data_IF_146399454288
#
_entry.id   IF_146399454288
#
_cell.length_a   1.000
_cell.length_b   1.000
_cell.length_c   1.000
_cell.angle_alpha   90.00
_cell.angle_beta   90.00
_cell.angle_gamma   90.00
#
_symmetry.space_group_name_H-M   'P 1'
#
loop_
_entity.id
_entity.type
_entity.pdbx_description
1 polymer ?
#
# COMPACT_ATOMS: atom_id res chain seq x y z
N UNK A 1 10.82 6.04 13.85
CA UNK A 1 10.57 5.52 12.07
C UNK A 1 10.31 6.84 10.61
N UNK A 2 9.41 7.82 11.90
CA UNK A 2 8.73 8.19 10.82
C UNK A 2 9.33 9.69 10.09
N UNK A 3 10.28 9.94 10.60
CA UNK A 3 11.34 11.23 9.97
C UNK A 3 11.52 11.58 8.64
N UNK A 4 12.27 10.06 8.09
CA UNK A 4 12.43 9.97 6.79
C UNK A 4 12.12 10.37 5.22
N UNK A 5 10.61 9.62 5.87
CA UNK A 5 9.71 10.13 4.69
C UNK A 5 9.05 11.84 4.66
N UNK A 6 9.06 12.09 5.97
CA UNK A 6 9.15 13.53 5.84
C UNK A 6 9.84 14.56 5.27
N UNK A 7 10.95 14.08 5.22
CA UNK A 7 12.24 14.64 4.74
C UNK A 7 12.35 14.71 3.08
N UNK A 8 11.83 13.40 2.62
CA UNK A 8 11.75 13.21 1.36
C UNK A 8 10.55 13.30 0.54
N UNK A 9 9.19 13.26 1.12
CA UNK A 9 8.09 13.64 0.69
C UNK A 9 7.41 15.26 0.92
N UNK A 10 8.61 15.70 1.84
CA UNK A 10 7.89 17.18 2.68
C UNK A 10 6.86 16.81 3.28
N UNK A 11 6.39 17.63 4.63
CA UNK A 11 5.43 17.78 5.64
C UNK A 11 4.32 18.18 4.94
N UNK A 12 3.35 17.26 5.53
CA UNK A 12 2.18 17.22 5.30
C UNK A 12 1.33 18.03 5.74
N UNK A 13 0.79 19.15 4.42
CA UNK A 13 -0.35 20.16 4.53
C UNK A 13 -2.07 19.96 5.84
N UNK A 14 -2.46 20.83 5.88
CA UNK A 14 -4.14 20.20 6.64
C UNK A 14 -4.52 19.78 6.27
N UNK A 15 -4.63 19.88 4.70
CA UNK A 15 -5.63 19.08 3.81
C UNK A 15 -5.41 17.36 3.14
N UNK A 16 -3.99 17.56 3.73
CA UNK A 16 -3.40 16.00 3.47
C UNK A 16 -3.53 15.41 4.45
N UNK A 17 -3.78 16.10 5.72
CA UNK A 17 -4.28 15.66 7.04
C UNK A 17 -5.79 14.86 7.45
N UNK A 18 -6.65 15.42 6.43
CA UNK A 18 -7.92 15.25 6.57
C UNK A 18 -8.15 13.91 6.88
N UNK A 19 -7.71 12.16 6.16
CA UNK A 19 -7.70 11.24 6.45
C UNK A 19 -7.52 10.66 8.22
N UNK A 20 -6.69 11.49 8.61
CA UNK A 20 -6.21 10.83 9.81
C UNK A 20 -7.56 10.97 11.27
N UNK A 21 -8.58 10.05 11.57
CA UNK A 21 -9.52 10.69 12.28
C UNK A 21 -8.92 10.55 13.83
N UNK A 22 -7.90 10.44 14.33
CA UNK A 22 -7.44 10.42 15.48
C UNK A 22 -6.62 12.55 15.01
N UNK A 23 -7.80 12.76 16.39
CA UNK A 23 -6.98 14.23 17.14
C UNK A 23 -5.46 14.34 17.58
N UNK A 24 -5.29 13.59 18.27
CA UNK A 24 -3.60 13.03 18.73
C UNK A 24 -3.18 12.90 17.57
N UNK A 25 -2.97 12.05 16.89
CA UNK A 25 -2.52 11.75 15.58
C UNK A 25 -1.75 12.85 15.12
N UNK A 26 -3.22 13.51 14.24
CA UNK A 26 -3.10 14.77 13.91
C UNK A 26 -2.51 16.27 14.84
N UNK A 27 -2.15 16.29 15.94
CA UNK A 27 -1.39 17.08 16.63
C UNK A 27 -0.01 16.70 16.51
N UNK A 28 0.39 15.65 16.55
CA UNK A 28 1.28 15.28 16.76
C UNK A 28 2.50 15.47 15.82
N UNK A 29 1.81 15.15 14.31
CA UNK A 29 2.07 15.29 13.18
C UNK A 29 2.41 16.82 12.81
N UNK A 30 1.73 17.83 13.40
CA UNK A 30 1.52 19.50 13.53
C UNK A 30 3.35 19.76 14.37
N UNK A 31 3.43 18.91 15.59
CA UNK A 31 4.35 19.38 16.20
C UNK A 31 5.59 18.66 15.28
N UNK A 32 5.60 18.06 14.68
CA UNK A 32 7.01 17.60 14.19
C UNK A 32 7.83 19.04 13.43
N UNK A 33 9.11 18.60 13.11
CA UNK A 33 9.50 19.86 12.25
C UNK A 33 9.20 19.54 10.93
N UNK A 34 8.90 20.82 10.40
CA UNK A 34 8.25 20.89 8.88
C UNK A 34 9.50 21.09 7.82
N UNK A 35 9.45 19.89 6.91
CA UNK A 35 10.43 20.06 5.98
C UNK A 35 9.65 20.03 4.36
N UNK A 36 10.21 21.34 3.44
CA UNK A 36 9.80 21.20 2.01
C UNK A 36 10.25 20.17 1.13
N UNK A 37 9.06 19.80 0.74
CA UNK A 37 9.27 18.61 -0.60
C UNK A 37 10.20 18.41 -1.00
N UNK A 38 11.82 17.51 -1.47
CA UNK A 38 12.41 17.35 -2.19
C UNK A 38 11.62 16.91 -3.26
N UNK A 39 12.65 17.49 -4.25
CA UNK A 39 12.61 17.29 -5.63
C UNK A 39 13.17 15.52 -5.89
N UNK A 40 12.58 14.81 -6.66
CA UNK A 40 12.90 13.53 -6.51
C UNK A 40 14.01 13.93 -7.98
N UNK A 41 13.95 14.11 -9.04
CA UNK A 41 14.87 14.37 -9.86
C UNK A 41 16.26 14.87 -9.61
N UNK A 42 16.38 15.84 -8.39
CA UNK A 42 17.58 16.10 -7.83
C UNK A 42 17.82 14.90 -6.95
N UNK A 43 17.19 14.06 -6.51
CA UNK A 43 17.46 13.50 -5.61
C UNK A 43 18.31 11.88 -6.28
N UNK A 44 17.19 11.17 -7.29
CA UNK A 44 17.75 10.41 -8.12
C UNK A 44 18.04 10.64 -9.57
N UNK A 45 19.02 11.46 -9.70
CA UNK A 45 19.46 12.00 -11.13
C UNK A 45 19.99 11.05 -12.25
N UNK A 46 19.76 9.35 -12.11
CA UNK A 46 20.10 9.08 -12.88
C UNK A 46 18.60 8.36 -13.22
N UNK A 47 17.60 8.37 -12.91
CA UNK A 47 16.10 8.31 -12.90
C UNK A 47 15.52 9.02 -14.46
N UNK A 48 15.01 7.49 -14.63
CA UNK A 48 14.06 8.05 -16.21
C UNK A 48 12.76 9.10 -15.58
N UNK A 49 12.31 10.59 -16.37
CA UNK A 49 11.74 11.57 -16.08
C UNK A 49 10.12 10.54 -15.86
N UNK A 50 9.58 9.32 -16.07
CA UNK A 50 8.36 9.17 -16.37
C UNK A 50 8.23 7.53 -15.12
N UNK A 51 9.73 7.65 -14.58
CA UNK A 51 9.49 6.85 -13.42
C UNK A 51 9.60 7.61 -11.83
N UNK A 52 10.34 9.03 -12.30
CA UNK A 52 9.75 10.04 -11.51
C UNK A 52 8.71 10.19 -11.51
N UNK A 53 7.93 10.55 -12.23
CA UNK A 53 6.62 10.90 -12.45
C UNK A 53 5.35 9.67 -11.67
N UNK A 54 6.11 8.22 -11.68
CA UNK A 54 4.96 7.33 -11.14
C UNK A 54 5.15 7.53 -10.07
N UNK A 55 7.13 7.70 -9.37
CA UNK A 55 7.18 7.42 -8.42
C UNK A 55 6.83 8.37 -7.19
N UNK A 56 6.80 9.72 -7.53
CA UNK A 56 5.42 10.72 -6.83
C UNK A 56 4.28 10.90 -6.59
N UNK A 57 3.78 9.92 -7.79
CA UNK A 57 2.23 9.60 -7.70
C UNK A 57 2.07 8.52 -6.79
N UNK A 58 2.75 7.81 -6.52
CA UNK A 58 2.62 6.47 -5.16
C UNK A 58 3.38 7.38 -3.79
N UNK A 59 4.24 7.86 -4.04
CA UNK A 59 5.00 8.73 -2.87
C UNK A 59 3.72 9.46 -2.39
N UNK A 60 2.67 9.80 -2.12
CA UNK A 60 2.04 10.85 -1.40
C UNK A 60 1.83 10.20 -0.10
N UNK A 61 1.34 11.28 0.93
CA UNK A 61 1.14 11.35 1.93
C UNK A 61 -0.34 10.85 2.54
N UNK A 62 -1.22 11.68 1.49
CA UNK A 62 -2.76 11.20 1.37
C UNK A 62 -3.43 9.78 1.09
N UNK A 63 -3.58 8.29 1.43
CA UNK A 63 -3.73 7.37 1.08
C UNK A 63 -4.51 7.50 -0.07
N UNK A 64 -5.47 8.76 -0.09
CA UNK A 64 -6.89 8.40 -1.09
C UNK A 64 -6.62 9.58 -2.01
N UNK A 65 -5.42 10.03 -1.82
CA UNK A 65 -4.73 10.63 -3.74
C UNK A 65 -3.56 10.04 -4.01
N UNK A 66 -3.75 8.47 -3.62
CA UNK A 66 -2.11 7.62 -4.24
C UNK A 66 -3.01 6.90 -5.79
N UNK A 67 -1.87 7.02 -6.31
CA UNK A 67 -2.41 6.69 -7.35
C UNK A 67 -2.86 5.11 -7.33
N UNK A 68 -4.07 4.51 -7.99
CA UNK A 68 -4.34 3.08 -8.36
C UNK A 68 -3.56 2.12 -8.82
N UNK A 69 -3.65 0.75 -8.61
CA UNK A 69 -2.81 0.00 -9.19
C UNK A 69 -3.44 -0.15 -10.42
N UNK A 70 -4.70 -0.40 -11.17
CA UNK A 70 -5.00 -0.39 -12.14
C UNK A 70 -4.14 1.56 -12.94
N UNK A 71 -4.45 2.66 -12.53
CA UNK A 71 -4.09 3.83 -12.90
C UNK A 71 -2.21 3.61 -13.67
N UNK A 72 -1.44 3.34 -12.31
CA UNK A 72 -0.13 2.98 -12.66
C UNK A 72 0.33 2.01 -13.86
N UNK A 73 -0.26 0.70 -13.62
CA UNK A 73 -0.18 0.19 -14.84
C UNK A 73 -0.36 0.69 -16.00
N UNK A 74 -1.62 1.45 -15.90
CA UNK A 74 -1.23 1.99 -17.46
C UNK A 74 -0.26 3.66 -17.71
N UNK A 75 0.44 3.65 -16.64
CA UNK A 75 1.52 5.20 -17.03
C UNK A 75 2.61 4.68 -17.58
N UNK A 76 2.52 5.55 -18.30
CA UNK A 76 3.76 5.28 -19.69
C UNK A 76 4.98 4.92 -19.47
N UNK A 77 5.82 5.06 -17.89
CA UNK A 77 7.00 4.14 -17.55
C UNK A 77 6.85 2.85 -17.37
N UNK A 78 5.42 2.26 -17.73
CA UNK A 78 4.98 0.66 -17.21
C UNK A 78 4.46 0.24 -18.74
N UNK A 79 4.24 1.02 -19.87
CA UNK A 79 3.80 0.75 -21.23
C UNK A 79 4.63 -0.60 -21.75
N UNK A 80 5.33 -0.55 -21.59
CA UNK A 80 6.81 -1.61 -22.43
C UNK A 80 6.20 -2.70 -21.90
N UNK A 81 5.52 -2.82 -20.45
CA UNK A 81 5.13 -4.03 -19.67
C UNK A 81 4.05 -4.29 -19.05
N UNK A 82 3.01 -3.37 -19.85
CA UNK A 82 1.36 -3.27 -19.62
C UNK A 82 0.89 -4.39 -20.59
N UNK A 83 0.47 -5.61 -19.84
CA UNK A 83 -0.34 -6.48 -21.23
C UNK A 83 -1.82 -6.66 -20.21
N UNK A 84 -2.77 -6.62 -20.43
CA UNK A 84 -4.22 -6.51 -20.10
C UNK A 84 -4.01 -8.59 -19.90
N UNK A 85 -3.96 -8.89 -21.02
CA UNK A 85 -4.21 -10.62 -20.92
C UNK A 85 -3.32 -11.37 -19.63
N UNK A 86 -2.37 -10.66 -19.29
CA UNK A 86 -1.39 -11.58 -18.38
C UNK A 86 -1.88 -10.64 -16.67
N UNK A 87 -2.82 -9.99 -16.70
CA UNK A 87 -2.87 -9.12 -15.49
C UNK A 87 -4.08 -9.44 -15.51
N UNK A 88 -4.77 -10.55 -14.75
CA UNK A 88 -5.92 -11.07 -14.27
C UNK A 88 -6.70 -10.08 -13.17
N UNK A 89 -7.69 -9.32 -13.32
CA UNK A 89 -8.42 -9.62 -12.21
C UNK A 89 -9.10 -10.15 -11.55
N UNK A 90 -9.09 -10.50 -9.72
CA UNK A 90 -9.91 -11.86 -9.37
C UNK A 90 -11.33 -11.11 -9.27
N UNK A 91 -12.13 -12.17 -9.26
CA UNK A 91 -13.78 -12.17 -9.81
C UNK A 91 -14.68 -11.40 -8.34
N UNK A 92 -13.67 -12.05 -7.85
CA UNK A 92 -14.44 -12.12 -6.04
C UNK A 92 -13.69 -11.52 -5.44
N UNK A 93 -14.07 -10.15 -4.21
CA UNK A 93 -12.82 -10.13 -2.84
C UNK A 93 -12.59 -11.51 -2.23
N UNK A 94 -11.55 -11.07 -1.65
CA UNK A 94 -10.95 -12.24 -0.85
C UNK A 94 -11.80 -11.97 0.69
N UNK A 95 -12.46 -13.03 1.45
CA UNK A 95 -13.17 -12.88 2.33
C UNK A 95 -12.16 -13.36 3.70
N UNK A 96 -12.40 -12.19 4.39
CA UNK A 96 -11.34 -11.95 6.13
C UNK A 96 -12.45 -12.86 7.01
N UNK A 97 -13.24 -13.69 6.80
CA UNK A 97 -14.38 -14.33 7.75
C UNK A 97 -13.91 -14.95 8.44
N UNK A 98 -12.63 -15.76 8.42
CA UNK A 98 -11.67 -16.46 9.58
C UNK A 98 -10.86 -15.70 10.63
N UNK A 99 -10.72 -14.03 10.28
CA UNK A 99 -9.89 -13.31 11.15
C UNK A 99 -10.92 -12.65 12.44
N UNK A 100 -11.39 -13.39 12.92
CA UNK A 100 -12.09 -13.21 14.05
C UNK A 100 -10.79 -13.06 15.56
N UNK A 101 -11.39 -12.01 15.83
CA UNK A 101 -10.37 -11.37 17.31
C UNK A 101 -10.89 -12.14 18.39
N UNK A 102 -11.67 -13.47 18.64
CA UNK A 102 -11.62 -14.13 19.77
C UNK A 102 -11.25 -15.56 19.51
N UNK A 103 -10.45 -15.71 18.79
CA UNK A 103 -9.66 -16.91 17.94
C UNK A 103 -8.51 -17.28 19.43
N UNK A 104 -8.81 -18.95 19.59
CA UNK A 104 -7.65 -19.64 20.67
C UNK A 104 -6.72 -19.96 19.81
N UNK A 105 -5.81 -20.77 20.33
CA UNK A 105 -4.90 -21.39 19.02
C UNK A 105 -5.60 -22.45 18.77
N UNK A 106 -6.33 -23.04 19.35
CA UNK A 106 -7.16 -24.60 19.05
C UNK A 106 -8.30 -24.29 18.05
N UNK A 107 -8.70 -23.15 18.20
CA UNK A 107 -9.58 -22.53 16.59
C UNK A 107 -8.66 -22.67 15.69
N UNK A 108 -7.42 -22.10 15.44
CA UNK A 108 -6.74 -21.61 14.70
C UNK A 108 -6.13 -22.93 14.04
N UNK A 109 -5.83 -24.02 14.81
CA UNK A 109 -4.83 -25.49 14.48
C UNK A 109 -6.78 -26.22 13.59
N UNK A 110 -7.90 -26.13 13.99
CA UNK A 110 -9.02 -26.51 13.39
C UNK A 110 -9.09 -25.93 12.28
N UNK A 111 -9.18 -24.68 12.13
CA UNK A 111 -8.99 -23.99 10.65
C UNK A 111 -7.90 -23.84 9.49
N UNK A 112 -6.98 -24.34 10.26
CA UNK A 112 -5.70 -25.29 9.31
C UNK A 112 -5.71 -26.29 8.94
N UNK A 113 -6.64 -27.31 9.46
CA UNK A 113 -6.46 -28.52 9.65
C UNK A 113 -7.75 -28.79 8.62
N UNK A 114 -9.21 -28.12 8.53
CA UNK A 114 -10.19 -28.19 7.81
C UNK A 114 -9.71 -27.61 6.41
N UNK A 115 -8.76 -26.52 5.93
CA UNK A 115 -8.05 -25.91 5.20
C UNK A 115 -7.54 -27.13 4.07
N UNK A 116 -6.57 -28.04 4.76
CA UNK A 116 -5.61 -28.86 4.37
C UNK A 116 -6.20 -30.09 3.96
N UNK A 117 -7.71 -30.80 4.64
CA UNK A 117 -8.46 -31.66 4.11
C UNK A 117 -9.46 -31.11 3.07
N UNK A 118 -9.51 -30.06 3.01
CA UNK A 118 -10.03 -29.34 1.52
C UNK A 118 -9.13 -29.03 0.60
N UNK A 119 -8.04 -29.42 0.70
CA UNK A 119 -7.31 -29.06 -0.61
C UNK A 119 -6.52 -30.62 -0.54
N UNK A 120 -6.97 -31.21 0.35
CA UNK A 120 -6.14 -33.12 0.27
C UNK A 120 -6.92 -33.68 0.33
N UNK A 121 -8.28 -34.45 0.19
CA UNK A 121 -9.20 -35.24 0.81
C UNK A 121 -8.66 -36.67 0.74
N UNK A 122 -7.63 -37.24 0.72
CA UNK A 122 -7.38 -38.35 0.74
C UNK A 122 -6.00 -38.47 1.43
N UNK A 123 -6.40 -39.31 3.02
CA UNK A 123 -5.19 -39.41 3.45
C UNK A 123 -3.90 -40.34 2.33
N UNK A 124 -3.13 -40.12 2.66
CA UNK A 124 -1.99 -41.34 1.73
C UNK A 124 -2.05 -42.34 3.17
N UNK A 125 -2.28 -43.28 2.25
CA UNK A 125 -2.23 -44.92 3.18
C UNK A 125 -1.39 -45.11 4.49
#
# INVERSE_FOLDING_TARGET
MSFWIQKLIGSPDDSSLGFLRSNHARRYVKQLPQYPKQQFSARFPNMSPAATDLLEKMLVFDPNKRVTVDEALCHPYLASLHDINDEPICSAPFRFDFEQSSLTEENVKELIWKESVKFNPDPAH
#
